data_IF_588606216570
#
_entry.id   IF_588606216570
#
_cell.length_a   1.000
_cell.length_b   1.000
_cell.length_c   1.000
_cell.angle_alpha   90.00
_cell.angle_beta   90.00
_cell.angle_gamma   90.00
#
_symmetry.space_group_name_H-M   'P 1'
#
loop_
_entity.id
_entity.type
_entity.pdbx_description
1 polymer ?
#
# COMPACT_ATOMS: atom_id res chain seq x y z
N UNK A 1 14.94 -21.12 -11.73
CA UNK A 1 15.99 -19.71 -11.95
C UNK A 1 15.17 -19.02 -12.39
N UNK A 2 13.98 -18.44 -11.52
CA UNK A 2 12.90 -17.09 -12.03
C UNK A 2 13.95 -16.33 -12.31
N UNK A 3 14.07 -15.75 -13.54
CA UNK A 3 14.61 -14.52 -14.12
C UNK A 3 14.11 -13.68 -13.50
N UNK A 4 13.69 -12.95 -12.56
CA UNK A 4 13.25 -11.32 -12.32
C UNK A 4 13.63 -10.32 -13.32
N UNK A 5 12.06 -9.53 -13.46
CA UNK A 5 12.06 -8.30 -14.66
C UNK A 5 13.00 -7.07 -13.70
N UNK A 6 13.84 -6.60 -14.49
CA UNK A 6 14.77 -5.69 -13.99
C UNK A 6 13.89 -4.12 -13.60
N UNK A 7 13.89 -3.94 -12.36
CA UNK A 7 13.54 -2.49 -11.91
C UNK A 7 12.97 -1.73 -12.81
N UNK A 8 13.98 -1.39 -13.60
CA UNK A 8 13.38 -0.07 -14.64
C UNK A 8 12.34 -0.86 -15.53
N UNK A 9 12.34 -1.76 -15.83
CA UNK A 9 11.51 -2.36 -17.45
C UNK A 9 10.36 -2.63 -16.33
N UNK A 10 10.05 -2.66 -15.00
CA UNK A 10 9.06 -2.81 -13.85
C UNK A 10 8.20 -1.56 -14.11
N UNK A 11 9.11 -0.77 -13.57
CA UNK A 11 8.96 0.99 -13.90
C UNK A 11 8.35 1.15 -14.89
N UNK A 12 9.06 0.91 -16.31
CA UNK A 12 8.22 1.42 -17.63
C UNK A 12 6.73 1.23 -17.75
N UNK A 13 6.87 -0.34 -17.56
CA UNK A 13 4.95 -0.88 -17.38
C UNK A 13 4.63 -0.50 -16.58
N UNK A 14 4.92 0.17 -15.26
CA UNK A 14 3.99 0.45 -14.34
C UNK A 14 3.38 1.80 -14.93
N UNK A 15 4.19 2.82 -15.44
CA UNK A 15 3.97 4.40 -16.14
C UNK A 15 3.04 3.83 -17.34
N UNK A 16 3.51 2.83 -17.98
CA UNK A 16 2.66 2.72 -18.83
C UNK A 16 1.01 2.48 -18.87
N UNK A 17 0.67 1.74 -17.72
CA UNK A 17 -0.77 1.71 -17.04
C UNK A 17 -0.98 2.75 -16.56
N UNK A 18 -0.77 3.76 -15.93
CA UNK A 18 -0.86 4.93 -15.71
C UNK A 18 -0.99 6.07 -16.85
N UNK A 19 -0.32 6.18 -17.94
CA UNK A 19 -1.29 6.48 -19.16
C UNK A 19 -2.44 6.05 -20.04
N UNK A 20 -2.47 4.51 -20.09
CA UNK A 20 -3.56 4.43 -20.60
C UNK A 20 -5.23 4.55 -20.48
N UNK A 21 -4.93 5.20 -19.32
CA UNK A 21 -6.50 5.63 -19.12
C UNK A 21 -7.28 4.80 -18.44
N UNK A 22 -6.90 3.88 -17.69
CA UNK A 22 -7.78 2.60 -16.39
C UNK A 22 -8.15 3.48 -15.40
N UNK A 23 -9.45 2.52 -15.16
CA UNK A 23 -9.75 2.97 -14.22
C UNK A 23 -9.30 2.58 -12.54
N UNK A 24 -9.20 3.73 -11.30
CA UNK A 24 -8.65 3.13 -10.60
C UNK A 24 -8.18 1.60 -9.68
N UNK A 25 -9.30 0.96 -10.00
CA UNK A 25 -9.00 -0.76 -9.67
C UNK A 25 -8.47 -1.67 -10.70
N UNK A 26 -8.77 -0.94 -11.77
CA UNK A 26 -7.68 -2.25 -12.65
C UNK A 26 -6.51 -1.75 -12.48
N UNK A 27 -6.11 -0.03 -12.37
CA UNK A 27 -4.69 0.09 -12.58
C UNK A 27 -4.09 -0.36 -11.55
N UNK A 28 -4.32 -0.75 -10.20
CA UNK A 28 -3.63 -1.36 -8.99
C UNK A 28 -3.67 -2.62 -9.19
N UNK A 29 -4.36 -3.37 -9.65
CA UNK A 29 -4.71 -5.09 -10.33
C UNK A 29 -3.06 -4.62 -11.44
N UNK A 30 -3.04 -4.28 -12.09
CA UNK A 30 -2.20 -4.01 -13.26
C UNK A 30 -0.67 -3.78 -12.83
N UNK A 31 -0.46 -2.82 -11.52
CA UNK A 31 0.25 -2.30 -10.99
C UNK A 31 1.28 -3.99 -10.22
N UNK A 32 0.34 -4.61 -9.55
CA UNK A 32 0.74 -5.70 -8.48
C UNK A 32 1.05 -6.50 -9.45
N UNK A 33 0.47 -6.61 -10.31
CA UNK A 33 1.06 -7.65 -11.64
C UNK A 33 2.28 -7.49 -12.17
N UNK A 34 3.14 -6.13 -12.61
CA UNK A 34 3.98 -5.93 -12.90
C UNK A 34 5.14 -6.00 -11.81
N UNK A 35 4.85 -5.76 -10.11
CA UNK A 35 5.58 -5.99 -9.37
C UNK A 35 5.78 -7.51 -9.04
N UNK A 36 4.87 -8.60 -8.81
CA UNK A 36 5.16 -9.40 -9.11
C UNK A 36 5.81 -10.42 -9.90
N UNK A 37 6.31 -9.76 -10.99
CA UNK A 37 7.33 -10.12 -11.82
C UNK A 37 9.04 -9.73 -11.29
N UNK A 38 8.87 -9.06 -10.52
CA UNK A 38 10.54 -8.25 -9.83
C UNK A 38 10.51 -8.77 -8.16
N UNK A 39 8.96 -8.82 -7.65
CA UNK A 39 9.50 -9.41 -6.54
C UNK A 39 8.32 -9.88 -5.74
N UNK A 40 9.03 -10.88 -5.23
CA UNK A 40 8.24 -12.28 -4.41
C UNK A 40 7.71 -11.89 -3.66
N UNK A 41 6.08 -12.11 -3.36
CA UNK A 41 5.49 -11.52 -2.08
C UNK A 41 4.35 -12.24 -1.70
N UNK A 42 3.87 -12.69 -0.80
CA UNK A 42 3.05 -13.80 -0.55
C UNK A 42 1.52 -13.12 -0.36
N UNK A 43 1.42 -11.64 -0.09
CA UNK A 43 0.61 -10.84 -0.05
C UNK A 43 0.41 -9.79 -0.42
N UNK A 44 -0.89 -8.83 -0.13
CA UNK A 44 -0.55 -7.75 0.03
C UNK A 44 -1.72 -6.81 -0.09
N UNK A 45 -1.86 -5.53 0.79
CA UNK A 45 -2.80 -4.48 1.39
C UNK A 45 -2.61 -3.27 0.38
N UNK A 46 -3.56 -3.11 -0.33
CA UNK A 46 -3.66 -1.78 -0.69
C UNK A 46 -4.47 -0.80 -0.38
N UNK A 47 -4.80 -0.08 0.14
CA UNK A 47 -6.08 0.53 0.51
C UNK A 47 -5.88 2.43 -0.18
N UNK A 48 -7.01 2.90 -0.68
CA UNK A 48 -6.75 4.36 -0.94
C UNK A 48 -7.46 5.25 0.30
N UNK A 49 -6.69 6.50 0.23
CA UNK A 49 -7.19 7.39 1.46
C UNK A 49 -8.22 8.00 0.98
N UNK A 50 -9.33 8.23 1.46
CA UNK A 50 -10.19 9.73 1.22
C UNK A 50 -9.75 10.45 1.36
N UNK A 51 -9.09 11.82 0.52
CA UNK A 51 -8.41 12.98 1.10
C UNK A 51 -9.22 13.70 2.13
N UNK A 52 -10.86 13.80 2.10
CA UNK A 52 -11.30 14.35 3.01
C UNK A 52 -11.51 13.95 4.47
N UNK A 53 -11.92 12.69 4.24
CA UNK A 53 -11.80 11.80 5.79
C UNK A 53 -10.85 11.47 6.11
N UNK A 54 -9.53 11.37 5.70
CA UNK A 54 -8.63 10.44 6.11
C UNK A 54 -8.84 9.34 6.13
N UNK A 55 -9.92 8.52 5.76
CA UNK A 55 -10.20 7.19 6.07
C UNK A 55 -9.79 6.45 5.03
N UNK A 56 -9.48 4.94 5.04
CA UNK A 56 -9.04 4.27 4.36
C UNK A 56 -10.21 3.65 3.51
N UNK A 57 -10.83 3.90 1.98
CA UNK A 57 -11.38 3.73 1.39
C UNK A 57 -11.09 2.54 -0.11
N UNK A 58 -11.84 1.73 -0.46
CA UNK A 58 -11.57 0.68 -2.09
C UNK A 58 -10.46 0.05 -1.48
N UNK A 59 -10.46 -1.30 -0.52
CA UNK A 59 -9.33 -1.60 -0.49
C UNK A 59 -9.32 -2.68 -1.45
N UNK A 60 -7.97 -3.17 -1.33
CA UNK A 60 -7.74 -4.02 -2.89
C UNK A 60 -6.47 -5.03 -2.01
N UNK A 61 -6.84 -6.27 -1.83
CA UNK A 61 -5.98 -7.06 -0.73
C UNK A 61 -6.37 -8.54 -1.58
N UNK A 62 -4.85 -9.17 -0.73
CA UNK A 62 -4.95 -10.89 -1.63
C UNK A 62 -4.22 -11.31 -0.20
N UNK A 63 -4.18 -11.83 0.72
CA UNK A 63 -3.55 -11.97 2.16
C UNK A 63 -3.93 -13.53 2.11
N UNK A 64 -2.74 -14.20 2.65
CA UNK A 64 -2.81 -15.49 3.15
C UNK A 64 -3.80 -15.87 4.02
N UNK A 65 -4.30 -17.10 4.43
CA UNK A 65 -5.11 -17.21 6.27
C UNK A 65 -6.07 -16.24 6.06
N UNK A 66 -6.87 -15.81 5.03
CA UNK A 66 -8.05 -14.99 5.27
C UNK A 66 -9.12 -15.53 6.35
N UNK A 67 -8.69 -16.73 6.79
CA UNK A 67 -10.03 -17.79 7.79
C UNK A 67 -9.46 -16.93 9.58
N UNK A 68 -8.02 -16.32 9.48
CA UNK A 68 -7.76 -15.82 11.01
C UNK A 68 -7.21 -14.41 10.49
N UNK A 69 -7.64 -14.06 9.60
CA UNK A 69 -7.50 -12.45 9.31
C UNK A 69 -7.74 -11.52 10.33
N UNK A 70 -8.75 -11.67 11.26
CA UNK A 70 -9.22 -10.68 12.53
C UNK A 70 -8.10 -10.92 13.01
N UNK A 71 -7.48 -11.79 13.52
CA UNK A 71 -6.32 -12.30 14.61
C UNK A 71 -4.90 -12.00 13.73
N UNK A 72 -4.49 -12.37 12.70
CA UNK A 72 -3.56 -11.42 11.82
C UNK A 72 -3.59 -10.14 11.83
N UNK A 73 -4.61 -9.38 11.61
CA UNK A 73 -4.43 -7.99 11.49
C UNK A 73 -4.46 -7.44 13.19
N UNK A 74 -4.85 -8.00 13.77
CA UNK A 74 -4.67 -7.49 15.59
C UNK A 74 -3.10 -8.00 15.66
N UNK A 75 -2.19 -9.04 15.37
CA UNK A 75 -1.19 -8.78 15.47
C UNK A 75 -0.21 -8.15 14.75
N UNK A 76 -0.56 -7.79 13.75
CA UNK A 76 0.08 -6.58 13.01
C UNK A 76 -0.04 -5.27 13.49
N UNK A 77 -0.89 -5.16 14.51
CA UNK A 77 -1.24 -3.76 15.24
C UNK A 77 -0.45 -4.11 16.34
N UNK A 78 -0.28 -5.17 17.20
CA UNK A 78 0.04 -5.38 18.52
C UNK A 78 1.61 -5.09 18.14
N UNK A 79 2.11 -5.34 17.04
CA UNK A 79 3.88 -5.95 17.17
C UNK A 79 4.17 -4.33 16.81
N UNK A 80 5.94 -4.20 17.72
CA UNK A 80 6.34 -3.24 17.27
C UNK A 80 7.63 -2.84 16.28
N UNK A 81 7.46 -3.92 15.73
CA UNK A 81 8.12 -4.01 14.32
C UNK A 81 7.55 -3.68 13.19
N UNK A 82 8.50 -3.26 12.28
CA UNK A 82 8.17 -2.40 10.82
C UNK A 82 6.78 -1.31 10.97
N UNK A 83 6.68 -1.22 12.16
CA UNK A 83 6.34 0.75 12.38
C UNK A 83 6.73 1.23 11.12
N UNK A 84 6.00 1.45 10.10
CA UNK A 84 5.78 2.82 8.82
C UNK A 84 6.47 3.74 9.73
N UNK A 85 5.81 4.13 10.41
CA UNK A 85 6.25 5.15 11.39
C UNK A 85 7.34 5.41 12.24
N UNK A 86 8.08 4.46 12.35
CA UNK A 86 9.39 4.31 13.27
C UNK A 86 10.17 4.01 12.02
N UNK A 87 10.53 3.98 10.72
CA UNK A 87 11.04 3.13 10.00
C UNK A 87 12.04 4.57 9.58
N UNK A 88 12.97 5.09 9.54
CA UNK A 88 13.79 6.35 9.17
C UNK A 88 13.60 6.11 7.70
N UNK A 89 12.70 6.81 7.01
CA UNK A 89 13.07 6.94 5.75
C UNK A 89 13.91 7.41 5.19
N UNK A 90 15.11 7.89 4.70
CA UNK A 90 15.43 9.19 4.06
C UNK A 90 14.56 9.40 3.20
N UNK A 91 14.28 11.25 3.03
CA UNK A 91 13.03 11.50 2.00
C UNK A 91 13.74 11.72 0.76
N UNK A 92 13.43 10.63 -0.41
CA UNK A 92 14.28 10.69 -1.42
C UNK A 92 13.29 11.83 -2.36
N UNK A 93 13.67 13.10 -2.00
CA UNK A 93 13.40 14.04 -3.00
C UNK A 93 12.14 14.34 -3.92
N UNK A 94 11.29 13.87 -3.43
CA UNK A 94 9.85 14.32 -3.85
C UNK A 94 9.06 14.90 -2.90
N UNK A 95 8.61 16.23 -2.49
CA UNK A 95 7.87 16.96 -1.66
C UNK A 95 6.45 16.13 -1.39
N UNK A 96 6.38 15.58 -0.89
CA UNK A 96 5.01 15.09 0.01
C UNK A 96 4.58 16.31 0.21
N UNK A 97 3.82 16.84 -0.88
CA UNK A 97 2.87 18.26 -0.08
C UNK A 97 1.54 17.76 0.35
N UNK A 98 0.99 17.66 1.86
CA UNK A 98 -0.10 17.16 2.16
C UNK A 98 -0.68 18.27 1.21
N UNK A 99 -2.32 17.54 1.13
CA UNK A 99 -3.37 18.22 0.42
C UNK A 99 -3.36 19.37 1.29
N UNK A 100 -3.85 20.26 1.17
CA UNK A 100 -4.10 21.62 2.20
C UNK A 100 -4.79 21.29 3.14
N UNK A 101 -4.56 20.84 4.37
CA UNK A 101 -5.42 20.98 5.59
C UNK A 101 -6.60 19.96 5.43
N UNK A 102 -6.25 18.18 5.26
CA UNK A 102 -7.09 17.51 6.47
C UNK A 102 -7.52 18.45 7.76
N UNK A 103 -8.61 19.14 8.16
CA UNK A 103 -8.64 19.69 9.25
C UNK A 103 -8.44 18.59 10.21
N UNK A 104 -8.78 17.77 9.79
CA UNK A 104 -8.80 16.58 10.95
C UNK A 104 -7.24 15.77 10.91
N UNK A 105 -7.09 16.11 12.27
CA UNK A 105 -5.21 15.42 12.68
C UNK A 105 -5.77 14.21 12.58
N UNK A 106 -5.07 13.16 11.60
CA UNK A 106 -4.93 11.78 10.97
C UNK A 106 -4.46 11.16 13.28
N UNK A 107 -5.69 10.42 13.53
CA UNK A 107 -5.03 10.34 14.67
C UNK A 107 -5.12 8.97 14.49
N UNK A 108 -3.82 8.13 15.10
CA UNK A 108 -3.58 6.99 14.96
C UNK A 108 -3.90 6.31 16.00
N UNK A 109 -4.61 6.85 16.58
CA UNK A 109 -5.63 6.05 17.61
C UNK A 109 -6.92 5.44 17.22
N UNK A 110 -6.34 3.91 16.06
CA UNK A 110 -7.34 3.01 15.92
C UNK A 110 -6.92 2.32 17.21
N UNK A 111 -7.65 3.05 18.68
CA UNK A 111 -7.91 2.04 19.56
C UNK A 111 -8.66 0.86 19.58
N UNK A 112 -8.36 -0.57 19.69
CA UNK A 112 -8.90 -1.57 19.84
C UNK A 112 -9.22 -1.46 21.42
N UNK A 113 -10.56 -1.41 21.89
CA UNK A 113 -11.18 -1.91 23.18
C UNK A 113 -10.43 -2.88 23.06
N UNK A 114 -9.78 -3.28 24.86
CA UNK A 114 -9.23 -4.65 25.19
C UNK A 114 -9.87 -5.25 25.53
#
# INVERSE_FOLDING_TARGET
MVRRVSAERVRGAILQHGRSGLGARPLRIAVIEELRRAIDFEGYVWVLTDPVTCVGVDPLADVPGVSDLAKTIRLKYATSLNRWTTLTVSPASETWQPPARCGVRCNNRWGWST
#
